data_IF_340948141825
#
_entry.id   IF_340948141825
#
_cell.length_a   1.000
_cell.length_b   1.000
_cell.length_c   1.000
_cell.angle_alpha   90.00
_cell.angle_beta   90.00
_cell.angle_gamma   90.00
#
_symmetry.space_group_name_H-M   'P 1'
#
loop_
_entity.id
_entity.type
_entity.pdbx_description
1 polymer ?
#
# COMPACT_ATOMS: atom_id res chain seq x y z
N UNK A 1 10.75 16.51 26.23
CA UNK A 1 11.46 17.44 25.23
C UNK A 1 12.75 16.93 24.17
N UNK A 2 13.42 15.85 24.24
CA UNK A 2 14.55 15.14 23.46
C UNK A 2 14.30 14.56 22.17
N UNK A 3 13.42 14.24 22.27
CA UNK A 3 12.09 13.11 21.12
C UNK A 3 12.16 14.08 20.16
N UNK A 4 11.45 15.60 20.32
CA UNK A 4 11.03 16.43 19.17
C UNK A 4 12.18 17.19 18.07
N UNK A 5 13.67 17.22 18.96
CA UNK A 5 14.34 17.34 18.97
C UNK A 5 15.43 16.74 17.31
N UNK A 6 14.97 15.26 17.40
CA UNK A 6 15.44 14.36 16.76
C UNK A 6 15.02 14.53 15.28
N UNK A 7 13.71 14.89 15.50
CA UNK A 7 12.49 15.36 14.04
C UNK A 7 12.90 16.42 13.64
N UNK A 8 14.30 17.52 14.37
CA UNK A 8 14.02 18.75 13.34
C UNK A 8 15.19 18.24 12.83
N UNK A 9 16.33 17.14 13.55
CA UNK A 9 17.55 17.12 12.85
C UNK A 9 17.68 16.30 11.43
N UNK A 10 16.73 15.91 10.60
CA UNK A 10 16.01 15.38 9.62
C UNK A 10 16.68 16.37 8.52
N UNK A 11 17.52 16.37 7.43
CA UNK A 11 17.37 17.32 6.48
C UNK A 11 16.00 17.19 5.44
N UNK A 12 15.71 18.22 5.17
CA UNK A 12 14.69 18.71 4.32
C UNK A 12 14.40 18.05 3.26
N UNK A 13 15.35 17.17 3.06
CA UNK A 13 15.26 16.18 1.56
C UNK A 13 15.67 15.14 2.14
N UNK A 14 14.77 14.25 2.35
CA UNK A 14 15.36 12.73 2.22
C UNK A 14 15.32 12.15 0.61
N UNK A 15 16.66 12.12 0.58
CA UNK A 15 17.33 11.93 -0.55
C UNK A 15 16.93 10.47 -0.85
N UNK A 16 16.27 10.14 -1.88
CA UNK A 16 15.90 8.54 -2.15
C UNK A 16 16.96 7.76 -1.67
N UNK A 17 16.78 6.19 -1.53
CA UNK A 17 17.82 5.38 -1.02
C UNK A 17 19.13 5.94 -1.98
N UNK A 18 20.38 6.07 -1.63
CA UNK A 18 21.95 6.51 -2.17
C UNK A 18 22.02 5.57 -3.41
N UNK A 19 22.46 5.42 -4.46
CA UNK A 19 22.91 5.03 -5.81
C UNK A 19 22.98 3.70 -4.91
N UNK A 20 24.46 3.75 -4.20
CA UNK A 20 25.21 2.78 -3.51
C UNK A 20 24.21 1.99 -2.27
N UNK A 21 22.78 2.28 -1.59
CA UNK A 21 21.79 1.61 -1.31
C UNK A 21 21.42 0.74 -2.26
N UNK A 22 20.97 1.15 -3.05
CA UNK A 22 20.50 0.81 -4.16
C UNK A 22 21.37 -0.38 -4.93
N UNK A 23 22.66 0.20 -5.07
CA UNK A 23 23.08 -1.27 -5.69
C UNK A 23 23.98 -2.17 -4.52
N UNK A 24 23.81 -1.92 -3.05
CA UNK A 24 23.83 -2.93 -2.05
C UNK A 24 22.64 -3.71 -2.30
N UNK A 25 21.27 -3.14 -2.33
CA UNK A 25 20.17 -4.18 -2.49
C UNK A 25 19.87 -4.85 -3.14
N UNK A 26 20.82 -4.79 -4.45
CA UNK A 26 20.50 -4.96 -6.20
C UNK A 26 21.97 -6.32 -5.56
N UNK A 27 22.95 -6.28 -5.43
CA UNK A 27 23.70 -7.30 -5.36
C UNK A 27 23.39 -8.17 -4.22
N UNK A 28 22.71 -7.79 -3.25
CA UNK A 28 22.31 -9.47 -2.39
C UNK A 28 20.83 -9.93 -2.90
N UNK A 29 20.52 -9.12 -4.17
CA UNK A 29 18.83 -9.63 -4.83
C UNK A 29 20.11 -10.46 -5.70
N UNK A 30 21.09 -10.30 -6.50
CA UNK A 30 21.98 -10.87 -7.50
C UNK A 30 22.13 -12.13 -7.10
N UNK A 31 22.33 -12.47 -5.50
CA UNK A 31 23.07 -13.52 -5.04
C UNK A 31 22.14 -14.61 -5.30
N UNK A 32 21.20 -14.44 -5.18
CA UNK A 32 20.01 -15.94 -4.79
C UNK A 32 19.99 -16.31 -5.64
N UNK A 33 19.77 -16.09 -6.66
CA UNK A 33 19.14 -16.66 -7.89
C UNK A 33 19.84 -18.39 -8.87
N UNK A 34 19.43 -18.95 -7.93
CA UNK A 34 19.69 -20.83 -8.28
C UNK A 34 18.99 -21.38 -8.06
N UNK A 35 18.26 -22.48 -9.21
CA UNK A 35 17.40 -23.54 -8.63
C UNK A 35 16.22 -24.15 -7.98
N UNK A 36 14.95 -23.81 -9.13
CA UNK A 36 13.75 -25.05 -8.71
C UNK A 36 12.84 -25.76 -9.72
N UNK A 37 12.49 -26.86 -9.93
CA UNK A 37 12.36 -27.42 -10.89
C UNK A 37 10.24 -27.28 -11.69
N UNK A 38 9.80 -27.41 -12.50
CA UNK A 38 8.88 -26.85 -13.33
C UNK A 38 7.76 -27.95 -13.28
N UNK A 39 6.49 -27.69 -12.78
CA UNK A 39 5.41 -28.52 -13.25
C UNK A 39 4.56 -27.85 -13.64
N UNK A 40 3.54 -28.43 -14.64
CA UNK A 40 2.94 -28.23 -15.74
C UNK A 40 0.86 -28.29 -15.00
N UNK A 41 0.60 -28.71 -14.33
CA UNK A 41 -1.03 -28.62 -13.64
C UNK A 41 -1.24 -26.81 -12.72
N UNK A 42 -0.06 -26.14 -12.83
CA UNK A 42 -0.54 -24.67 -12.20
C UNK A 42 -1.24 -23.81 -13.22
N UNK A 43 -0.87 -23.90 -14.40
CA UNK A 43 -0.72 -22.98 -15.52
C UNK A 43 -2.28 -23.04 -15.87
N UNK A 44 -3.55 -23.46 -15.47
CA UNK A 44 -4.86 -23.40 -15.51
C UNK A 44 -5.38 -23.00 -14.47
N UNK A 45 -5.19 -22.62 -13.35
CA UNK A 45 -5.51 -22.02 -12.41
C UNK A 45 -5.36 -20.60 -12.43
N UNK A 46 -3.85 -20.51 -12.84
CA UNK A 46 -3.35 -18.89 -13.24
C UNK A 46 -4.22 -17.80 -14.23
N UNK A 47 -4.58 -19.04 -15.19
CA UNK A 47 -5.18 -17.80 -16.29
C UNK A 47 -6.81 -17.81 -15.66
N UNK A 48 -7.77 -18.34 -15.15
CA UNK A 48 -8.56 -17.94 -14.16
C UNK A 48 -8.59 -16.86 -13.10
N UNK A 49 -7.10 -16.86 -12.77
CA UNK A 49 -7.31 -15.78 -11.72
C UNK A 49 -7.16 -13.84 -12.27
N UNK A 50 -6.21 -14.73 -13.52
CA UNK A 50 -5.65 -13.45 -14.60
C UNK A 50 -6.65 -12.64 -15.51
N UNK A 51 -7.77 -13.46 -15.78
CA UNK A 51 -9.13 -13.03 -16.35
C UNK A 51 -10.11 -12.44 -15.12
N UNK A 52 -10.09 -12.75 -14.20
CA UNK A 52 -10.69 -12.08 -13.18
C UNK A 52 -10.44 -10.90 -12.74
N UNK A 53 -9.07 -10.68 -12.57
CA UNK A 53 -8.21 -9.07 -12.73
C UNK A 53 -8.32 -8.46 -13.63
N UNK A 54 -8.06 -8.59 -14.63
CA UNK A 54 -8.65 -7.60 -16.15
C UNK A 54 -10.88 -7.42 -15.93
N UNK A 55 -11.48 -8.14 -15.35
CA UNK A 55 -12.06 -7.30 -15.27
C UNK A 55 -12.52 -6.18 -14.07
N UNK A 56 -12.00 -6.68 -12.89
CA UNK A 56 -12.09 -5.54 -11.90
C UNK A 56 -11.09 -4.69 -12.13
N UNK A 57 -10.35 -4.17 -13.25
CA UNK A 57 -9.64 -3.50 -14.28
C UNK A 57 -10.52 -2.41 -14.78
N UNK A 58 -11.28 -3.11 -15.33
CA UNK A 58 -12.20 -2.05 -16.22
C UNK A 58 -13.77 -1.82 -15.36
N UNK A 59 -13.74 -2.46 -14.25
CA UNK A 59 -14.68 -1.55 -12.70
C UNK A 59 -14.24 -0.09 -12.85
N UNK A 60 -12.89 -0.53 -12.58
CA UNK A 60 -12.11 0.89 -11.83
C UNK A 60 -12.27 2.15 -13.05
N UNK A 61 -11.86 1.89 -14.07
CA UNK A 61 -12.11 2.87 -15.65
C UNK A 61 -12.78 3.02 -15.27
N UNK A 62 -14.68 2.74 -15.44
CA UNK A 62 -15.85 2.98 -15.80
C UNK A 62 -16.38 3.86 -14.57
N UNK A 63 -15.75 4.09 -13.49
CA UNK A 63 -16.07 5.02 -12.15
C UNK A 63 -15.50 6.64 -12.77
N UNK A 64 -14.57 6.75 -14.14
CA UNK A 64 -14.26 8.18 -14.29
C UNK A 64 -16.05 9.06 -14.97
N UNK A 65 -16.74 9.00 -14.04
CA UNK A 65 -17.99 9.80 -14.93
C UNK A 65 -18.36 10.98 -14.25
N UNK A 66 -18.20 12.23 -15.42
CA UNK A 66 -18.26 13.52 -15.32
C UNK A 66 -19.89 13.56 -14.74
N UNK A 67 -19.39 13.47 -13.65
CA UNK A 67 -20.40 14.11 -12.36
C UNK A 67 -20.14 15.38 -11.59
N UNK A 68 -21.10 16.26 -11.81
CA UNK A 68 -20.46 17.48 -11.03
C UNK A 68 -20.79 17.01 -9.58
N UNK A 69 -19.89 17.71 -8.80
CA UNK A 69 -20.12 17.16 -7.43
C UNK A 69 -20.07 15.95 -6.57
N UNK A 70 -18.70 15.57 -6.28
CA UNK A 70 -18.20 14.21 -5.19
C UNK A 70 -18.51 14.27 -4.44
N UNK A 71 -19.78 13.22 -3.97
CA UNK A 71 -20.32 13.53 -2.25
C UNK A 71 -19.09 13.57 -1.17
N UNK A 72 -19.07 14.40 -0.63
CA UNK A 72 -17.97 14.00 0.99
C UNK A 72 -18.28 12.56 1.60
N UNK A 73 -16.79 11.75 1.72
CA UNK A 73 -16.81 10.26 2.27
C UNK A 73 -17.23 10.39 3.39
N UNK A 74 -16.94 11.98 4.25
CA UNK A 74 -16.99 12.26 5.71
C UNK A 74 -18.20 11.42 6.44
N UNK A 75 -19.43 11.10 5.69
CA UNK A 75 -20.84 10.31 6.79
C UNK A 75 -20.28 8.37 6.59
N UNK A 76 -19.79 8.33 5.60
CA UNK A 76 -18.93 6.91 5.55
C UNK A 76 -18.24 6.59 6.85
N UNK A 77 -16.84 7.51 6.44
CA UNK A 77 -15.32 7.24 6.99
C UNK A 77 -16.36 6.91 9.00
N UNK A 78 -16.94 8.14 9.00
CA UNK A 78 -17.76 8.28 10.62
C UNK A 78 -18.71 6.71 10.79
N UNK A 79 -19.49 6.37 9.99
CA UNK A 79 -19.83 5.48 9.67
C UNK A 79 -18.71 4.20 10.11
N UNK A 80 -17.79 4.12 9.33
CA UNK A 80 -16.56 3.23 9.49
C UNK A 80 -16.01 3.43 11.03
N UNK A 81 -15.76 4.63 11.34
CA UNK A 81 -15.43 4.35 13.07
C UNK A 81 -16.56 3.91 14.37
N UNK A 82 -17.91 4.27 14.01
CA UNK A 82 -18.63 3.84 14.88
C UNK A 82 -18.80 2.10 14.59
N UNK A 83 -18.34 1.60 13.44
CA UNK A 83 -18.33 -0.20 13.18
C UNK A 83 -16.54 -0.64 13.83
N UNK A 84 -15.63 0.19 14.12
CA UNK A 84 -14.32 0.46 14.73
C UNK A 84 -14.27 0.10 15.55
N UNK A 85 -15.11 0.59 16.55
CA UNK A 85 -14.89 0.72 17.93
C UNK A 85 -15.63 -0.38 18.73
N UNK A 86 -16.83 -0.72 17.86
CA UNK A 86 -17.82 -2.19 18.74
C UNK A 86 -17.03 -3.73 18.27
N UNK A 87 -16.00 -3.38 17.75
CA UNK A 87 -15.28 -4.49 16.59
C UNK A 87 -14.62 -5.44 18.76
N UNK A 88 -13.95 -6.60 18.00
CA UNK A 88 -13.36 -7.45 19.29
C UNK A 88 -12.11 -7.04 19.06
N UNK A 89 -11.35 -6.38 20.17
CA UNK A 89 -9.82 -6.49 20.38
C UNK A 89 -8.89 -7.33 19.71
N UNK A 90 -8.26 -7.58 18.98
CA UNK A 90 -7.47 -8.64 18.60
C UNK A 90 -6.62 -9.10 19.62
N UNK A 91 -6.60 -10.28 19.68
CA UNK A 91 -5.50 -10.83 20.77
C UNK A 91 -4.02 -9.57 20.89
N UNK A 92 -3.15 -9.61 21.70
CA UNK A 92 -2.29 -8.51 21.65
C UNK A 92 -1.20 -9.28 20.99
N UNK A 93 -0.47 -8.97 20.43
CA UNK A 93 0.66 -9.48 20.11
C UNK A 93 2.35 -9.41 21.56
N UNK A 94 1.95 -10.59 21.39
CA UNK A 94 2.54 -11.33 22.65
C UNK A 94 4.46 -11.94 22.24
N UNK A 95 5.37 -12.01 23.14
CA UNK A 95 6.68 -12.20 23.16
C UNK A 95 6.20 -14.28 22.91
N UNK A 96 7.17 -14.40 21.72
CA UNK A 96 7.45 -15.93 20.80
C UNK A 96 6.18 -15.85 19.69
N UNK A 97 5.52 -15.08 19.86
CA UNK A 97 4.33 -14.34 18.36
C UNK A 97 4.83 -13.60 17.48
N UNK A 98 4.33 -13.79 16.28
CA UNK A 98 4.40 -13.16 15.20
C UNK A 98 2.87 -12.47 14.41
N UNK A 99 3.02 -11.83 14.40
CA UNK A 99 1.96 -11.15 13.29
C UNK A 99 2.23 -11.61 11.93
N UNK A 100 1.49 -12.81 11.05
CA UNK A 100 1.43 -12.54 9.95
C UNK A 100 0.81 -12.00 8.90
N UNK A 101 1.35 -11.49 7.54
CA UNK A 101 0.55 -10.58 6.60
C UNK A 101 1.20 -11.28 5.65
N UNK A 102 -0.22 -11.54 4.66
CA UNK A 102 0.17 -11.58 3.76
C UNK A 102 -0.53 -10.37 1.96
N UNK A 103 0.44 -10.22 1.42
CA UNK A 103 -0.31 -8.77 0.39
C UNK A 103 -0.37 -9.19 -0.69
N UNK A 104 -0.72 -8.47 -1.65
CA UNK A 104 -1.00 -9.14 -3.39
C UNK A 104 -0.79 -7.20 -3.46
N UNK A 105 0.57 -7.04 -4.29
CA UNK A 105 0.69 -5.86 -4.19
C UNK A 105 1.51 -5.46 -5.82
N UNK A 106 1.61 -4.29 -6.00
CA UNK A 106 2.39 -3.74 -7.19
C UNK A 106 2.72 -2.59 -7.17
N UNK A 107 4.02 -2.05 -7.44
CA UNK A 107 5.11 -1.20 -7.11
C UNK A 107 5.72 -0.50 -8.56
N UNK A 108 5.44 0.82 -9.08
CA UNK A 108 5.98 1.15 -10.35
C UNK A 108 7.61 1.50 -9.85
N UNK A 109 8.68 0.84 -10.94
CA UNK A 109 10.07 1.23 -10.38
C UNK A 109 10.30 1.07 -11.75
N UNK A 110 11.90 2.09 -11.79
CA UNK A 110 12.38 2.10 -13.04
C UNK A 110 13.61 2.55 -12.84
N UNK A 111 14.46 3.16 -14.23
CA UNK A 111 15.46 3.61 -14.20
C UNK A 111 15.47 5.09 -15.27
N UNK A 112 16.30 5.20 -15.96
CA UNK A 112 16.20 6.90 -16.81
C UNK A 112 15.57 5.74 -17.79
N UNK A 113 14.29 7.37 -18.30
CA UNK A 113 13.81 6.86 -19.56
C UNK A 113 12.62 5.43 -19.90
N UNK A 114 12.69 4.37 -18.37
CA UNK A 114 11.01 3.54 -18.25
C UNK A 114 10.72 3.29 -16.85
N UNK A 115 9.83 3.01 -17.05
CA UNK A 115 9.14 2.74 -15.36
C UNK A 115 8.11 0.98 -15.79
N UNK A 116 8.32 0.40 -14.79
CA UNK A 116 7.70 -0.88 -14.79
C UNK A 116 6.88 -1.09 -13.85
N UNK A 117 5.38 -1.39 -13.91
CA UNK A 117 4.83 -1.80 -12.46
C UNK A 117 4.96 -3.26 -12.02
N UNK A 118 5.72 -3.78 -11.44
CA UNK A 118 6.00 -4.95 -10.66
C UNK A 118 4.95 -5.78 -9.83
N UNK A 119 4.51 -6.57 -10.38
CA UNK A 119 3.31 -7.10 -9.58
C UNK A 119 4.02 -8.70 -8.55
N UNK A 120 3.61 -8.84 -7.07
CA UNK A 120 4.30 -9.63 -6.41
C UNK A 120 2.87 -10.27 -5.30
N UNK A 121 4.03 -10.77 -4.87
CA UNK A 121 2.99 -11.49 -3.23
C UNK A 121 3.91 -10.85 -2.01
N UNK A 122 3.83 -10.12 -1.49
CA UNK A 122 4.78 -9.93 0.53
C UNK A 122 4.46 -11.28 0.83
N UNK A 123 4.62 -11.76 2.23
CA UNK A 123 4.64 -12.45 3.24
C UNK A 123 5.58 -11.76 4.57
N UNK A 124 5.19 -11.38 5.40
CA UNK A 124 5.80 -11.07 6.72
C UNK A 124 5.56 -11.61 8.04
N UNK A 125 6.52 -12.06 8.74
CA UNK A 125 6.17 -11.88 10.44
C UNK A 125 6.76 -11.32 10.81
N UNK A 126 6.31 -10.86 11.88
CA UNK A 126 6.38 -9.24 12.45
C UNK A 126 6.30 -9.55 13.72
N UNK A 127 7.92 -9.63 15.11
CA UNK A 127 6.81 -9.96 16.31
C UNK A 127 6.93 -8.62 17.11
N UNK A 128 6.47 -8.20 18.35
CA UNK A 128 6.19 -6.74 18.90
C UNK A 128 7.57 -6.14 18.77
N UNK A 129 8.91 -6.36 18.94
CA UNK A 129 9.57 -5.30 18.92
C UNK A 129 9.68 -4.59 17.05
N UNK A 130 8.96 -5.14 16.58
CA UNK A 130 9.21 -4.70 15.42
C UNK A 130 10.01 -5.87 14.19
N UNK A 131 11.04 -6.23 15.04
CA UNK A 131 11.68 -7.69 14.03
C UNK A 131 11.29 -8.36 13.19
N UNK A 132 11.63 -8.89 12.95
CA UNK A 132 10.82 -10.40 11.81
C UNK A 132 11.21 -10.78 10.22
N UNK A 133 10.76 -11.52 9.64
CA UNK A 133 10.84 -11.69 8.16
C UNK A 133 9.99 -11.30 7.11
N UNK A 134 10.93 -11.01 6.11
CA UNK A 134 9.91 -10.77 5.08
C UNK A 134 10.09 -11.66 3.72
N UNK A 135 8.78 -12.37 3.07
CA UNK A 135 9.41 -13.35 1.77
C UNK A 135 8.70 -12.26 0.86
N UNK A 136 9.14 -12.87 -0.80
CA UNK A 136 8.54 -11.81 -1.23
C UNK A 136 8.52 -12.68 -2.39
N UNK A 137 7.25 -12.53 -3.60
CA UNK A 137 7.48 -13.24 -4.67
C UNK A 137 6.78 -12.50 -5.67
N UNK A 138 7.84 -11.88 -6.80
CA UNK A 138 7.58 -10.84 -8.22
C UNK A 138 7.86 -11.78 -9.12
N UNK A 139 6.38 -11.27 -10.20
CA UNK A 139 6.13 -11.37 -11.49
C UNK A 139 7.05 -10.76 -12.38
N UNK A 140 6.64 -11.38 -13.61
CA UNK A 140 6.78 -10.36 -14.82
C UNK A 140 6.38 -8.89 -15.02
N UNK A 141 7.08 -7.93 -14.76
CA UNK A 141 6.28 -6.52 -14.86
C UNK A 141 5.66 -5.83 -16.28
N UNK A 142 5.27 -5.53 -15.87
CA UNK A 142 3.92 -4.63 -16.81
C UNK A 142 4.28 -3.13 -16.95
N UNK A 143 3.92 -2.65 -18.28
CA UNK A 143 4.15 -1.52 -18.25
C UNK A 143 3.56 -0.62 -18.34
N UNK A 144 3.41 0.97 -18.38
CA UNK A 144 2.13 1.63 -18.29
C UNK A 144 2.11 2.12 -19.95
N UNK A 145 2.82 2.36 -20.61
CA UNK A 145 3.12 2.61 -21.63
C UNK A 145 4.37 1.41 -23.13
N UNK A 146 3.95 2.08 -24.40
CA UNK A 146 4.66 1.51 -25.34
C UNK A 146 6.09 1.72 -24.62
N UNK A 147 6.33 3.20 -24.88
CA UNK A 147 7.54 3.55 -24.54
C UNK A 147 8.48 3.17 -23.46
N UNK A 148 7.82 3.10 -22.56
CA UNK A 148 8.44 2.32 -21.40
C UNK A 148 8.54 1.42 -21.35
N UNK A 149 8.09 0.15 -21.82
CA UNK A 149 8.66 -0.86 -22.79
C UNK A 149 9.65 -0.78 -23.63
N UNK A 150 9.60 0.15 -24.33
CA UNK A 150 11.11 -0.01 -25.53
C UNK A 150 12.10 0.87 -24.69
N UNK A 151 11.95 1.49 -23.73
CA UNK A 151 12.74 1.92 -22.84
C UNK A 151 13.34 1.26 -21.96
N UNK A 152 12.82 0.28 -21.09
CA UNK A 152 13.43 -1.15 -20.34
C UNK A 152 14.05 -2.34 -21.39
N UNK A 153 13.69 -2.26 -22.92
CA UNK A 153 14.41 -3.15 -23.70
C UNK A 153 15.82 -2.64 -24.19
N UNK A 154 15.56 -1.42 -24.37
CA UNK A 154 16.92 -0.56 -24.26
C UNK A 154 18.05 -0.54 -23.75
N UNK A 155 17.63 -0.65 -22.28
CA UNK A 155 18.46 -0.84 -21.47
C UNK A 155 18.79 -2.11 -20.68
N UNK A 156 18.77 -2.89 -21.79
CA UNK A 156 18.88 -4.15 -21.43
C UNK A 156 18.07 -5.02 -21.01
N UNK A 157 16.62 -4.92 -20.66
CA UNK A 157 15.54 -5.81 -19.69
C UNK A 157 15.99 -5.54 -18.26
N UNK A 158 16.77 -4.99 -17.60
CA UNK A 158 17.21 -5.02 -16.23
C UNK A 158 15.92 -5.57 -15.61
N UNK A 159 16.51 -6.01 -14.39
CA UNK A 159 15.41 -6.86 -13.50
C UNK A 159 15.39 -6.02 -12.19
N UNK A 160 14.20 -5.38 -11.84
CA UNK A 160 14.12 -4.57 -10.58
C UNK A 160 13.99 -5.47 -9.42
N UNK A 161 13.14 -6.59 -9.51
CA UNK A 161 12.54 -7.62 -8.44
C UNK A 161 13.47 -8.93 -8.89
N UNK A 162 14.06 -9.59 -7.87
CA UNK A 162 14.14 -10.52 -8.23
C UNK A 162 12.89 -11.82 -8.39
N UNK A 163 13.23 -13.15 -9.12
CA UNK A 163 11.76 -13.41 -9.10
C UNK A 163 11.30 -13.93 -7.25
N UNK A 164 12.56 -13.91 -6.84
CA UNK A 164 11.81 -14.55 -5.34
C UNK A 164 13.06 -13.59 -4.46
N UNK A 165 12.75 -13.73 -3.15
CA UNK A 165 13.48 -12.61 -2.15
C UNK A 165 12.95 -13.20 -1.10
N UNK A 166 14.35 -12.85 0.47
CA UNK A 166 13.76 -13.41 1.44
C UNK A 166 14.70 -12.64 2.31
N UNK A 167 14.36 -12.22 3.43
CA UNK A 167 15.58 -11.64 4.48
C UNK A 167 14.89 -11.24 5.95
N UNK A 168 16.03 -10.83 6.83
CA UNK A 168 15.21 -10.63 8.21
C UNK A 168 15.19 -9.47 8.36
N UNK A 169 14.00 -8.88 9.32
CA UNK A 169 13.49 -7.08 8.79
C UNK A 169 14.46 -6.70 10.37
N UNK A 170 15.08 -5.89 10.93
CA UNK A 170 15.89 -5.56 12.37
C UNK A 170 14.79 -4.90 13.06
N UNK A 171 14.65 -4.91 13.76
CA UNK A 171 14.02 -3.97 15.09
C UNK A 171 13.81 -2.66 14.88
N UNK A 172 12.11 -2.94 14.33
CA UNK A 172 11.58 -1.33 14.47
C UNK A 172 10.60 -1.06 15.16
N UNK A 173 10.68 -0.60 15.94
CA UNK A 173 9.17 -0.59 17.42
C UNK A 173 8.70 0.53 16.72
N UNK A 174 7.14 -0.05 16.63
CA UNK A 174 5.86 0.27 16.23
C UNK A 174 5.95 1.97 16.82
N UNK A 175 5.09 2.95 16.15
CA UNK A 175 4.65 4.26 16.67
C UNK A 175 3.76 3.53 17.18
N UNK A 176 3.50 4.67 18.67
CA UNK A 176 2.38 4.77 19.12
C UNK A 176 1.80 6.14 18.95
N UNK A 177 0.38 5.93 18.31
CA UNK A 177 -0.27 6.74 17.89
C UNK A 177 -1.64 6.81 18.65
N UNK A 178 -1.73 8.20 19.14
CA UNK A 178 -2.95 8.38 19.65
C UNK A 178 -4.20 7.99 19.86
N UNK A 179 -5.10 7.86 20.66
CA UNK A 179 -6.47 7.23 20.10
C UNK A 179 -7.85 8.24 20.37
N UNK A 180 -7.33 9.46 20.63
CA UNK A 180 -7.81 10.95 20.60
C UNK A 180 -7.80 11.04 19.13
N UNK A 181 -8.78 11.56 18.70
CA UNK A 181 -9.33 12.26 17.62
C UNK A 181 -8.41 13.63 17.15
N UNK A 182 -8.84 13.65 17.75
CA UNK A 182 -7.99 15.55 18.04
C UNK A 182 -6.40 15.86 18.25
N UNK A 183 -5.88 14.77 19.45
CA UNK A 183 -4.60 14.53 19.20
C UNK A 183 -4.09 13.63 17.81
N UNK A 184 -5.03 12.98 17.18
CA UNK A 184 -4.39 12.25 16.33
C UNK A 184 -4.07 12.77 15.21
N UNK A 185 -4.98 13.32 14.87
CA UNK A 185 -5.53 14.55 13.87
C UNK A 185 -4.07 15.81 13.43
N UNK A 186 -3.80 15.97 14.87
CA UNK A 186 -2.52 16.82 14.78
C UNK A 186 -1.55 15.98 14.52
N UNK A 187 -1.39 15.64 15.25
CA UNK A 187 -0.16 14.30 14.71
C UNK A 187 0.32 14.12 13.25
N UNK A 188 -0.67 13.65 12.83
CA UNK A 188 -0.92 13.08 11.56
C UNK A 188 -0.47 14.17 10.45
N UNK A 189 -1.30 15.53 10.55
CA UNK A 189 -1.02 16.70 10.22
C UNK A 189 0.52 17.49 10.21
N UNK A 190 0.94 17.09 11.01
CA UNK A 190 2.13 17.60 11.49
C UNK A 190 3.05 16.64 10.85
N UNK A 191 3.15 15.41 10.97
CA UNK A 191 3.83 14.24 9.91
C UNK A 191 3.47 14.56 8.76
N UNK A 192 2.75 14.93 7.98
CA UNK A 192 2.05 15.44 6.67
C UNK A 192 3.08 16.35 6.27
N UNK A 193 3.21 17.74 7.02
CA UNK A 193 3.34 18.60 6.67
C UNK A 193 4.68 19.10 5.93
N UNK A 194 5.02 19.37 5.06
CA UNK A 194 6.75 19.23 4.30
C UNK A 194 7.14 18.40 3.33
N UNK A 195 6.47 17.49 3.52
CA UNK A 195 6.50 16.25 2.39
C UNK A 195 5.95 16.57 0.84
N UNK A 196 7.19 15.87 -0.09
CA UNK A 196 6.47 16.35 -1.40
C UNK A 196 5.36 16.58 -1.92
N UNK A 197 4.62 15.67 -1.20
CA UNK A 197 2.72 15.18 -1.66
C UNK A 197 2.34 17.33 -1.22
N UNK A 198 1.16 17.03 -1.82
CA UNK A 198 -0.31 17.96 -0.87
C UNK A 198 -0.57 17.08 0.78
N UNK A 199 -0.38 18.37 1.83
CA UNK A 199 -0.48 17.87 3.25
C UNK A 199 -1.81 16.98 2.94
N UNK A 200 -2.89 17.42 2.39
CA UNK A 200 -4.22 16.43 3.16
C UNK A 200 -4.11 15.15 2.30
N UNK A 201 -3.19 14.94 0.85
CA UNK A 201 -3.30 13.72 0.12
C UNK A 201 -1.80 12.77 0.82
N UNK A 202 -0.94 13.70 2.09
CA UNK A 202 0.19 12.77 2.90
C UNK A 202 -0.34 12.31 3.64
N UNK A 203 -1.58 12.81 4.17
CA UNK A 203 -2.32 13.10 5.76
C UNK A 203 -3.05 11.67 5.31
N UNK A 204 -3.68 11.31 4.44
CA UNK A 204 -4.74 10.57 3.63
C UNK A 204 -3.55 9.22 3.44
N UNK A 205 -2.69 9.05 3.30
CA UNK A 205 -1.59 8.17 2.87
C UNK A 205 -1.01 7.61 4.13
N UNK A 206 -0.54 8.47 5.34
CA UNK A 206 -0.41 8.05 6.64
C UNK A 206 -2.00 7.51 7.36
N UNK A 207 -2.76 8.09 7.25
CA UNK A 207 -3.97 7.17 7.93
C UNK A 207 -3.98 5.72 7.31
N UNK A 208 -4.36 5.49 5.89
CA UNK A 208 -3.67 4.61 5.03
C UNK A 208 -2.78 3.49 5.22
N UNK A 209 -1.79 3.87 5.57
CA UNK A 209 -0.50 3.39 6.23
C UNK A 209 -0.83 2.75 7.85
N UNK A 210 -1.75 3.06 8.58
CA UNK A 210 -2.03 3.07 10.40
C UNK A 210 -2.50 1.97 10.37
N UNK A 211 -3.57 2.29 8.94
CA UNK A 211 -4.56 1.35 9.14
C UNK A 211 -4.59 -0.29 8.42
N UNK A 212 -3.28 0.15 7.97
CA UNK A 212 -2.83 -1.88 7.22
C UNK A 212 -2.35 -2.48 8.13
N UNK A 213 -1.72 -1.46 9.82
CA UNK A 213 -1.20 -2.26 10.95
C UNK A 213 -1.88 -2.63 11.81
N UNK A 214 -2.15 -3.90 12.35
CA UNK A 214 -2.70 -4.22 13.43
C UNK A 214 -3.14 -3.05 14.52
N UNK A 215 -4.01 -2.81 14.48
CA UNK A 215 -4.90 -0.91 15.52
C UNK A 215 -5.98 -2.01 16.38
N UNK A 216 -5.85 -1.17 17.63
CA UNK A 216 -6.73 -0.78 18.69
C UNK A 216 -8.26 -0.66 17.72
N UNK A 217 -9.64 -1.63 18.25
CA UNK A 217 -10.52 -0.64 17.52
C UNK A 217 -10.91 1.04 18.04
N UNK A 218 -10.15 1.29 19.17
CA UNK A 218 -10.05 2.16 19.41
C UNK A 218 -9.50 3.56 18.67
N UNK A 219 -7.97 2.90 18.38
CA UNK A 219 -7.13 3.57 17.25
C UNK A 219 -7.82 3.69 16.30
N UNK A 220 -8.55 2.19 15.53
CA UNK A 220 -9.06 2.43 13.93
C UNK A 220 -9.69 3.06 13.68
N UNK A 221 -11.09 3.43 14.82
CA UNK A 221 -11.78 4.15 15.43
C UNK A 221 -11.53 5.59 15.01
N UNK A 222 -10.12 6.23 15.52
CA UNK A 222 -9.94 7.62 15.56
C UNK A 222 -9.28 7.66 13.94
N UNK A 223 -8.53 6.89 13.17
CA UNK A 223 -8.07 6.93 12.07
C UNK A 223 -9.13 7.21 11.08
N UNK A 224 -10.24 6.42 10.95
CA UNK A 224 -11.70 7.15 10.04
C UNK A 224 -11.87 8.23 10.80
N UNK A 225 -11.97 8.62 11.95
CA UNK A 225 -12.26 9.96 12.40
C UNK A 225 -11.54 11.61 12.00
N UNK A 226 -10.07 10.97 12.02
CA UNK A 226 -9.04 11.76 11.26
C UNK A 226 -9.86 11.68 9.71
N UNK A 227 -9.59 10.58 8.76
CA UNK A 227 -9.80 10.72 7.69
C UNK A 227 -11.09 11.33 6.63
N UNK A 228 -12.25 11.44 7.89
CA UNK A 228 -13.53 12.48 7.96
C UNK A 228 -13.09 13.22 7.65
N UNK A 229 -12.33 14.27 8.41
CA UNK A 229 -11.79 15.54 8.39
C UNK A 229 -10.98 15.48 7.64
N UNK A 230 -10.12 14.60 6.58
CA UNK A 230 -9.37 15.39 5.78
C UNK A 230 -10.34 16.05 4.40
N UNK A 231 -9.89 17.58 3.85
CA UNK A 231 -10.35 17.98 2.63
C UNK A 231 -10.31 17.15 1.38
N UNK A 232 -11.23 17.03 0.49
CA UNK A 232 -11.22 16.78 -0.62
C UNK A 232 -11.31 15.62 -0.31
N UNK A 233 -11.45 14.77 0.49
CA UNK A 233 -11.51 12.86 0.45
C UNK A 233 -12.96 12.57 -0.09
N UNK A 234 -12.94 11.78 -1.46
CA UNK A 234 -14.47 11.97 -1.87
C UNK A 234 -14.94 10.09 -1.76
N UNK A 235 -15.91 10.36 -1.71
CA UNK A 235 -17.13 9.12 -1.65
C UNK A 235 -16.90 8.19 -2.98
N UNK A 236 -16.45 6.87 -3.35
CA UNK A 236 -16.44 6.25 -4.68
C UNK A 236 -17.72 5.42 -4.99
N UNK A 237 -17.85 5.17 -3.85
CA UNK A 237 -18.92 4.18 -3.79
C UNK A 237 -18.77 2.50 -3.52
N UNK A 238 -19.56 1.39 -4.15
CA UNK A 238 -18.84 0.14 -4.06
C UNK A 238 -18.20 -0.20 -4.90
N UNK A 239 -17.13 -1.18 -4.28
CA UNK A 239 -15.85 -1.75 -5.33
C UNK A 239 -15.34 -2.50 -5.11
N UNK A 240 -14.62 -3.83 -5.86
CA UNK A 240 -13.87 -4.67 -5.17
C UNK A 240 -12.72 -4.78 -5.04
N UNK A 241 -11.69 -5.16 -4.28
CA UNK A 241 -10.16 -5.44 -4.10
C UNK A 241 -10.13 -6.19 -5.42
N UNK A 242 -8.77 -6.19 -5.25
CA UNK A 242 -7.70 -7.70 -6.12
C UNK A 242 -8.29 -9.11 -6.13
N UNK A 243 -8.66 -9.36 -5.28
CA UNK A 243 -9.18 -10.83 -4.60
C UNK A 243 -10.62 -10.80 -4.78
N UNK A 244 -11.14 -9.91 -5.59
CA UNK A 244 -13.04 -9.84 -6.10
C UNK A 244 -13.54 -9.33 -4.34
N UNK A 245 -13.28 -8.96 -3.50
CA UNK A 245 -14.42 -8.89 -2.09
C UNK A 245 -14.64 -7.25 -2.60
N UNK A 246 -15.85 -7.79 -2.29
CA UNK A 246 -16.61 -6.54 -2.29
C UNK A 246 -16.80 -5.50 -1.05
N UNK A 247 -16.35 -4.20 -1.08
CA UNK A 247 -16.64 -3.31 0.14
C UNK A 247 -16.80 -1.81 -0.38
N UNK A 248 -16.50 -0.99 0.12
CA UNK A 248 -16.79 0.34 -0.14
C UNK A 248 -15.54 1.46 -0.45
N UNK A 249 -15.38 2.31 -1.29
CA UNK A 249 -14.33 2.92 -1.84
C UNK A 249 -14.20 4.57 -1.37
N UNK A 250 -12.84 4.69 -1.04
CA UNK A 250 -13.20 6.60 -0.94
C UNK A 250 -11.30 6.60 -1.52
N UNK A 251 -11.53 8.13 -1.86
CA UNK A 251 -10.52 8.31 -2.79
C UNK A 251 -10.09 10.09 -1.94
N UNK A 252 -8.73 9.80 -2.25
CA UNK A 252 -8.01 11.53 -1.94
C UNK A 252 -7.49 11.67 -3.45
N UNK A 253 -7.26 13.13 -3.79
CA UNK A 253 -6.26 12.85 -5.09
C UNK A 253 -5.15 14.29 -4.16
N UNK A 254 -3.62 13.93 -4.76
CA UNK A 254 -2.65 14.41 -4.61
C UNK A 254 -3.06 15.70 -6.39
N UNK A 255 -3.19 16.72 -6.04
CA UNK A 255 -3.52 17.84 -6.96
C UNK A 255 -1.78 18.41 -7.46
N UNK A 256 -0.85 17.87 -6.61
CA UNK A 256 0.88 18.39 -7.44
C UNK A 256 0.93 17.46 -8.41
N UNK A 257 1.34 15.98 -8.09
CA UNK A 257 1.35 14.97 -9.13
C UNK A 257 0.22 14.44 -9.90
N UNK A 258 -1.03 15.13 -9.78
CA UNK A 258 -2.22 14.59 -10.36
C UNK A 258 -2.49 12.88 -10.30
N UNK A 259 -1.84 12.43 -8.62
CA UNK A 259 -2.75 10.87 -8.56
C UNK A 259 -3.85 10.96 -7.58
N UNK A 260 -4.27 9.88 -7.95
CA UNK A 260 -5.65 9.66 -6.89
C UNK A 260 -5.10 8.34 -6.61
N UNK A 261 -5.57 8.41 -4.84
CA UNK A 261 -4.78 7.68 -4.29
C UNK A 261 -6.89 6.60 -3.72
N UNK A 262 -6.83 5.13 -4.00
CA UNK A 262 -8.39 5.01 -3.60
C UNK A 262 -7.96 3.86 -2.31
N UNK A 263 -8.46 3.76 -1.24
CA UNK A 263 -8.90 2.81 -0.53
C UNK A 263 -10.20 2.34 -0.02
N UNK A 264 -10.14 0.47 -0.21
CA UNK A 264 -11.46 -0.15 -0.01
C UNK A 264 -11.51 -0.81 1.38
N UNK A 265 -13.16 -0.56 1.78
CA UNK A 265 -12.83 -1.33 3.43
C UNK A 265 -13.89 -1.89 2.98
N UNK A 266 -14.16 -2.96 3.71
CA UNK A 266 -15.04 -3.82 4.31
C UNK A 266 -16.10 -3.19 5.39
N UNK A 267 -17.37 -2.41 4.80
CA UNK A 267 -18.37 -1.73 5.79
C UNK A 267 -18.37 -2.68 7.30
N UNK A 268 -18.69 -3.89 6.90
CA UNK A 268 -18.88 -4.63 7.76
C UNK A 268 -18.16 -4.70 9.22
N UNK A 269 -16.88 -4.68 8.85
CA UNK A 269 -15.88 -5.08 9.98
C UNK A 269 -15.04 -3.99 9.85
N UNK A 270 -15.13 -2.69 9.04
CA UNK A 270 -14.25 -1.68 8.99
C UNK A 270 -13.04 -2.06 8.83
N UNK A 271 -12.30 -3.53 7.84
CA UNK A 271 -10.93 -3.11 7.64
C UNK A 271 -10.79 -2.72 6.23
N UNK A 272 -9.65 -2.75 6.25
CA UNK A 272 -9.03 -2.35 5.18
C UNK A 272 -8.77 -3.36 4.01
N UNK A 273 -9.58 -3.06 2.60
CA UNK A 273 -9.47 -4.57 2.20
C UNK A 273 -8.26 -4.32 0.59
N UNK A 274 -7.64 -2.99 0.57
CA UNK A 274 -6.99 -2.71 -0.10
C UNK A 274 -6.94 -1.29 -0.70
N UNK A 275 -6.03 -1.12 -1.16
CA UNK A 275 -5.87 0.47 -1.77
C UNK A 275 -4.99 0.16 -3.52
N UNK A 276 -5.34 1.42 -4.00
CA UNK A 276 -4.77 1.93 -5.77
C UNK A 276 -4.60 3.47 -5.86
N UNK A 277 -3.50 3.00 -6.84
CA UNK A 277 -2.85 4.53 -7.65
C UNK A 277 -2.71 4.92 -8.64
N UNK A 278 -4.10 5.68 -8.74
CA UNK A 278 -4.01 5.48 -10.10
C UNK A 278 -3.71 7.12 -11.17
N UNK A 279 -2.73 7.55 -11.67
CA UNK A 279 -2.67 8.59 -12.15
C UNK A 279 -3.80 9.21 -13.18
N UNK A 280 -4.00 10.49 -12.96
CA UNK A 280 -4.78 11.46 -13.66
C UNK A 280 -4.57 12.23 -14.91
N UNK A 281 -5.26 13.20 -15.34
CA UNK A 281 -5.32 14.07 -16.87
C UNK A 281 -4.00 15.26 -16.15
N UNK A 282 -3.24 15.34 -17.21
CA UNK A 282 -1.94 16.18 -16.71
C UNK A 282 -1.00 15.45 -15.60
N UNK A 283 -0.69 14.65 -15.66
CA UNK A 283 -0.10 13.84 -14.64
C UNK A 283 1.48 14.52 -14.73
N UNK A 284 2.71 14.37 -14.05
CA UNK A 284 3.54 15.32 -14.55
C UNK A 284 4.46 13.76 -15.01
N UNK A 285 4.30 12.77 -15.29
CA UNK A 285 4.67 11.51 -15.81
C UNK A 285 4.50 11.52 -16.82
N UNK A 286 3.47 12.18 -17.53
CA UNK A 286 2.73 12.06 -18.97
C UNK A 286 1.79 10.90 -18.95
N UNK A 287 1.60 9.87 -17.93
CA UNK A 287 0.71 8.82 -18.36
C UNK A 287 -0.70 9.24 -18.56
N UNK A 288 -1.28 7.82 -19.45
CA UNK A 288 -2.27 7.97 -19.91
C UNK A 288 -3.66 8.18 -18.29
N UNK A 289 -4.50 9.58 -18.51
CA UNK A 289 -5.73 8.52 -17.48
C UNK A 289 -6.25 7.31 -17.03
N UNK A 290 -5.88 6.99 -15.80
CA UNK A 290 -6.71 5.70 -15.04
C UNK A 290 -4.78 4.55 -15.84
N UNK A 291 -4.01 5.21 -15.39
CA UNK A 291 -2.68 4.48 -15.26
C UNK A 291 -2.60 3.99 -14.05
N UNK A 292 -2.54 2.66 -14.24
CA UNK A 292 -2.34 2.00 -11.82
C UNK A 292 -0.70 2.62 -12.38
N UNK A 293 -0.27 2.89 -11.19
CA UNK A 293 1.01 3.35 -10.88
C UNK A 293 1.30 2.30 -9.33
N UNK A 294 0.54 2.14 -8.64
CA UNK A 294 0.64 1.35 -7.31
C UNK A 294 -0.70 0.91 -6.94
N UNK A 295 -0.42 -0.60 -6.00
CA UNK A 295 -1.57 -1.01 -5.33
C UNK A 295 -1.48 -1.98 -4.44
N UNK A 296 -1.91 -2.50 -3.51
CA UNK A 296 -2.17 -2.95 -2.77
C UNK A 296 -3.35 -3.88 -2.04
N UNK A 297 -3.49 -5.26 -1.85
CA UNK A 297 -4.35 -6.43 -1.65
C UNK A 297 -3.92 -6.82 -0.22
N UNK A 298 -4.49 -6.84 0.88
CA UNK A 298 -4.47 -7.17 2.27
C UNK A 298 -5.26 -8.59 2.37
N UNK A 299 -4.65 -9.71 2.10
CA UNK A 299 -5.35 -10.64 1.83
C UNK A 299 -5.53 -11.63 3.21
N UNK A 300 -4.30 -11.75 4.00
CA UNK A 300 -4.35 -12.56 5.12
C UNK A 300 -3.60 -11.42 6.25
N UNK A 301 -3.83 -11.18 7.37
CA UNK A 301 -3.66 -10.71 9.12
C UNK A 301 -3.91 -11.72 9.96
N UNK A 302 -2.85 -12.80 10.49
CA UNK A 302 -3.43 -13.63 11.67
C UNK A 302 -1.91 -13.49 12.69
N UNK A 303 -2.02 -13.92 13.49
CA UNK A 303 -1.40 -14.16 14.70
C UNK A 303 -0.74 -15.64 14.77
N UNK A 304 0.73 -16.43 14.75
CA UNK A 304 1.39 -17.22 14.23
C UNK A 304 2.43 -17.10 15.45
N UNK A 305 2.93 -18.97 15.85
CA UNK A 305 3.53 -19.53 16.63
C UNK A 305 4.62 -19.26 16.14
N UNK A 306 5.12 -18.89 15.12
CA UNK A 306 6.43 -18.90 14.21
C UNK A 306 6.76 -19.02 13.17
N UNK A 307 7.76 -18.21 12.63
CA UNK A 307 8.31 -17.53 11.15
C UNK A 307 8.03 -19.11 10.31
N UNK A 308 7.62 -18.26 9.17
CA UNK A 308 6.97 -19.89 8.42
C UNK A 308 5.36 -20.31 8.40
N UNK A 309 4.91 -19.72 9.19
CA UNK A 309 3.58 -20.57 9.36
C UNK A 309 2.70 -19.92 8.74
N UNK A 310 1.51 -20.38 7.61
CA UNK A 310 0.69 -19.25 6.74
C UNK A 310 -0.39 -20.05 6.93
N UNK A 311 -1.17 -19.33 7.82
CA UNK A 311 -2.87 -19.53 7.94
C UNK A 311 -3.78 -19.81 6.78
#
# INVERSE_FOLDING_TARGET
MAELDLLRSLPATVAGPSDEARARARERLARHIERAPSTRRRRLLILAVVLAAAVAVAAFASIGGRGTGRASAAPLLQRMASVARVQKAQQPLTAGHFEYSKWIVGYLSGGDGWYALNPGVRESWIAPNGSGFLHERWNKPTFPTAADKAGWIAAGRPQVYPPEDSGKLPPSPRRHLPTDPDELYTTIHDAAAGHGNSTDAEMFTLVADALRDPASPALRAALYDVAARIPGVELVGPAADRLGRHGVAVASVDGKIHERHVLIFDPRTSALLGEEYTQLDGNPYHYPAGTVTGYATYAVSAIVDRIGIRP
#
